data_IF_386018374046
#
_entry.id   IF_386018374046
#
_cell.length_a   1.000
_cell.length_b   1.000
_cell.length_c   1.000
_cell.angle_alpha   90.00
_cell.angle_beta   90.00
_cell.angle_gamma   90.00
#
_symmetry.space_group_name_H-M   'P 1'
#
loop_
_entity.id
_entity.type
_entity.pdbx_description
1 polymer ?
#
# COMPACT_ATOMS: atom_id res chain seq x y z
N UNK A 1 13.35 10.22 -5.37
CA UNK A 1 11.97 9.98 -5.14
C UNK A 1 11.05 10.94 -4.12
N UNK A 2 11.48 10.99 -3.19
CA UNK A 2 11.37 11.78 -1.33
C UNK A 2 11.03 13.51 -1.47
N UNK A 3 12.36 13.72 -2.23
CA UNK A 3 12.28 14.97 -2.25
C UNK A 3 11.30 15.79 -3.31
N UNK A 4 11.73 14.52 -4.52
CA UNK A 4 10.51 15.36 -5.90
C UNK A 4 9.26 15.40 -5.30
N UNK A 5 8.64 14.67 -4.71
CA UNK A 5 7.20 14.04 -4.26
C UNK A 5 6.92 15.36 -2.75
N UNK A 6 7.76 15.82 -2.08
CA UNK A 6 7.96 16.52 -0.91
C UNK A 6 7.83 18.16 -1.46
N UNK A 7 9.01 18.21 -1.93
CA UNK A 7 9.38 19.97 -2.78
C UNK A 7 8.26 20.22 -3.17
N UNK A 8 7.37 20.08 -4.60
CA UNK A 8 6.44 20.22 -5.07
C UNK A 8 5.13 20.63 -3.68
N UNK A 9 4.56 20.17 -2.78
CA UNK A 9 4.02 20.27 -2.13
C UNK A 9 4.43 21.34 -0.75
N UNK A 10 5.76 21.95 -0.63
CA UNK A 10 5.67 22.84 0.27
C UNK A 10 5.99 24.14 -0.46
N UNK A 11 6.72 24.29 -1.54
CA UNK A 11 7.59 25.12 -2.19
C UNK A 11 6.86 25.60 -4.10
N UNK A 12 5.90 24.53 -4.39
CA UNK A 12 4.96 24.67 -5.29
C UNK A 12 3.07 25.44 -5.28
N UNK A 13 2.55 25.01 -6.55
CA UNK A 13 1.41 25.80 -6.53
C UNK A 13 0.09 24.63 -5.80
N UNK A 14 -0.62 25.28 -4.91
CA UNK A 14 -1.61 24.65 -4.73
C UNK A 14 -2.39 23.33 -5.15
N UNK A 15 -2.26 24.02 -6.84
CA UNK A 15 -2.68 23.05 -7.74
C UNK A 15 -2.73 21.62 -8.27
N UNK A 16 -3.65 20.69 -7.60
CA UNK A 16 -3.31 19.62 -8.61
C UNK A 16 -2.96 19.55 -9.51
N UNK A 17 -3.40 19.89 -10.82
CA UNK A 17 -3.19 19.92 -12.51
C UNK A 17 -1.99 20.54 -12.46
N UNK A 18 -1.28 20.92 -11.99
CA UNK A 18 -0.12 21.61 -12.15
C UNK A 18 1.15 21.30 -11.76
N UNK A 19 1.06 20.17 -10.48
CA UNK A 19 2.08 19.40 -9.69
C UNK A 19 1.98 18.77 -10.28
N UNK A 20 3.59 17.80 -10.41
CA UNK A 20 3.96 16.37 -10.80
C UNK A 20 3.84 15.17 -9.55
N UNK A 21 3.01 15.89 -7.90
CA UNK A 21 3.46 14.94 -6.97
C UNK A 21 2.66 14.08 -7.21
N UNK A 22 1.34 14.11 -7.24
CA UNK A 22 -0.27 13.31 -7.35
C UNK A 22 0.36 12.50 -8.65
N UNK A 23 1.61 12.69 -10.02
CA UNK A 23 1.13 11.55 -10.65
C UNK A 23 2.50 10.89 -10.50
N UNK A 24 3.50 11.52 -9.61
CA UNK A 24 4.56 10.61 -9.09
C UNK A 24 4.13 9.07 -8.07
N UNK A 25 2.96 9.96 -7.11
CA UNK A 25 2.89 9.51 -5.72
C UNK A 25 1.37 7.93 -6.52
N UNK A 26 0.61 8.77 -7.05
CA UNK A 26 -0.80 7.59 -7.49
C UNK A 26 -0.54 6.81 -8.87
N UNK A 27 0.41 7.30 -9.87
CA UNK A 27 0.93 6.50 -11.08
C UNK A 27 2.21 6.05 -11.19
N UNK A 28 3.14 6.64 -10.73
CA UNK A 28 4.31 6.20 -11.02
C UNK A 28 4.72 5.36 -9.95
N UNK A 29 4.42 5.76 -8.16
CA UNK A 29 4.80 4.53 -7.36
C UNK A 29 3.72 3.64 -6.99
N UNK A 30 2.67 4.08 -7.17
CA UNK A 30 1.53 3.20 -6.83
C UNK A 30 1.03 2.05 -7.77
N UNK A 31 1.79 2.53 -9.08
CA UNK A 31 0.76 1.46 -10.45
C UNK A 31 2.06 1.19 -10.85
N UNK A 32 3.25 1.86 -11.43
CA UNK A 32 4.41 1.78 -12.40
C UNK A 32 5.02 1.56 -11.35
N UNK A 33 6.01 1.25 -10.60
CA UNK A 33 6.80 0.41 -9.89
C UNK A 33 6.40 -1.13 -9.56
N UNK A 34 5.11 -1.28 -8.96
CA UNK A 34 4.71 -2.58 -8.93
C UNK A 34 4.66 -3.55 -10.07
N UNK A 35 4.19 -2.72 -11.53
CA UNK A 35 4.02 -3.55 -12.91
C UNK A 35 5.81 -3.67 -13.57
N UNK A 36 6.64 -2.65 -12.64
CA UNK A 36 8.19 -2.84 -13.03
C UNK A 36 8.86 -4.02 -11.72
N UNK A 37 8.20 -4.27 -11.16
CA UNK A 37 9.01 -5.15 -10.01
C UNK A 37 8.37 -6.11 -10.63
N UNK A 38 7.30 -6.54 -10.94
CA UNK A 38 6.39 -8.04 -12.01
C UNK A 38 7.29 -8.22 -13.02
N UNK A 39 7.99 -7.39 -13.62
CA UNK A 39 8.84 -7.57 -14.63
C UNK A 39 10.24 -7.97 -14.06
N UNK A 40 11.10 -6.95 -13.64
CA UNK A 40 12.11 -7.24 -13.30
C UNK A 40 12.76 -7.56 -12.28
N UNK A 41 12.00 -7.80 -11.06
CA UNK A 41 12.22 -8.00 -9.29
C UNK A 41 12.25 -6.87 -8.95
N UNK A 42 12.79 -6.59 -7.55
CA UNK A 42 13.06 -5.93 -6.55
C UNK A 42 13.81 -4.29 -6.85
N UNK A 43 12.61 -3.51 -7.42
CA UNK A 43 13.33 -2.12 -7.90
C UNK A 43 13.23 -1.13 -7.03
N UNK A 44 12.22 -1.34 -5.94
CA UNK A 44 12.02 -0.07 -4.85
C UNK A 44 13.07 -0.09 -4.20
N UNK A 45 12.98 -1.58 -4.00
CA UNK A 45 14.11 -1.34 -2.29
C UNK A 45 15.63 -0.64 -2.69
N UNK A 46 15.96 -0.24 -4.00
CA UNK A 46 17.55 0.38 -4.93
C UNK A 46 16.99 1.86 -4.42
N UNK A 47 15.68 2.34 -4.79
CA UNK A 47 15.50 3.93 -4.32
C UNK A 47 14.80 4.02 -3.13
N UNK A 48 14.92 3.15 -2.19
CA UNK A 48 14.23 3.77 -1.16
C UNK A 48 14.45 4.53 -0.63
N UNK A 49 14.23 5.87 0.04
CA UNK A 49 14.99 6.70 0.88
C UNK A 49 15.33 6.00 2.42
N UNK A 50 14.31 5.62 2.71
CA UNK A 50 14.48 4.69 4.25
C UNK A 50 15.17 3.91 4.50
N UNK A 51 16.22 3.65 3.12
CA UNK A 51 17.36 2.44 3.49
C UNK A 51 18.50 3.62 3.51
N UNK A 52 18.63 4.68 3.41
CA UNK A 52 19.66 5.73 4.02
C UNK A 52 19.95 5.92 5.20
N UNK A 53 19.14 5.24 6.14
CA UNK A 53 18.83 4.91 8.04
C UNK A 53 19.23 3.47 7.97
N UNK A 54 20.73 3.40 7.88
CA UNK A 54 21.31 2.00 8.66
C UNK A 54 20.86 1.53 9.81
N UNK A 55 19.54 1.52 10.43
CA UNK A 55 19.41 1.34 11.73
C UNK A 55 19.54 -0.58 12.16
N UNK A 56 19.87 -0.75 12.98
CA UNK A 56 19.76 -1.73 13.35
C UNK A 56 18.69 -2.98 13.51
N UNK A 57 17.92 -4.02 12.88
CA UNK A 57 17.12 -4.28 13.19
C UNK A 57 16.86 -6.12 13.28
N UNK A 58 16.06 -6.62 13.93
CA UNK A 58 16.39 -7.87 14.21
C UNK A 58 15.77 -8.60 12.84
N UNK A 59 15.70 -9.76 12.55
CA UNK A 59 14.74 -10.61 11.69
C UNK A 59 13.75 -10.42 11.52
N UNK A 60 12.68 -10.16 10.40
CA UNK A 60 11.39 -9.97 10.07
C UNK A 60 10.43 -11.02 10.67
N UNK A 61 10.07 -10.83 11.37
CA UNK A 61 9.00 -11.86 11.99
C UNK A 61 7.42 -11.33 11.16
N UNK A 62 6.62 -10.05 11.25
CA UNK A 62 5.98 -9.90 11.09
C UNK A 62 5.13 -8.67 10.74
N UNK A 63 4.31 -8.26 9.57
CA UNK A 63 4.10 -7.24 8.58
C UNK A 63 2.59 -6.23 9.59
N UNK A 64 2.44 -6.40 10.08
CA UNK A 64 1.04 -5.83 11.20
C UNK A 64 1.17 -4.26 11.20
N UNK A 65 2.50 -3.88 11.06
CA UNK A 65 2.48 -2.25 11.44
C UNK A 65 2.75 -2.08 10.20
N UNK A 66 3.08 -2.28 8.94
CA UNK A 66 2.73 -2.28 7.55
C UNK A 66 1.35 -1.97 7.18
N UNK A 67 0.35 -3.40 7.66
CA UNK A 67 -0.65 -3.19 7.53
C UNK A 67 -1.40 -2.28 7.94
N UNK A 68 -1.13 -1.78 9.28
CA UNK A 68 -1.69 -0.65 9.62
C UNK A 68 -1.38 1.08 9.09
N UNK A 69 -0.68 1.01 8.86
CA UNK A 69 0.23 1.93 7.82
C UNK A 69 -0.08 1.93 6.47
N UNK A 70 -0.34 1.13 5.40
CA UNK A 70 -0.99 0.40 4.28
C UNK A 70 -2.73 1.38 4.23
N UNK A 71 -3.61 0.70 5.55
CA UNK A 71 -4.80 1.19 5.71
C UNK A 71 -4.99 2.96 6.29
N UNK A 72 -4.04 3.64 6.83
CA UNK A 72 -3.81 4.84 6.61
C UNK A 72 -3.47 5.82 5.01
N UNK A 73 -2.54 5.24 4.52
CA UNK A 73 -2.40 5.58 3.02
C UNK A 73 -3.59 5.41 2.04
N UNK A 74 -3.84 4.63 2.32
CA UNK A 74 -5.38 4.03 1.48
C UNK A 74 -6.59 4.65 1.65
N UNK A 75 -6.71 5.15 2.52
CA UNK A 75 -7.76 6.22 3.53
C UNK A 75 -7.64 7.12 3.06
N UNK A 76 -6.45 7.81 3.40
CA UNK A 76 -6.18 9.11 2.19
C UNK A 76 -6.54 8.96 1.18
N UNK A 77 -5.83 7.95 0.25
CA UNK A 77 -6.10 8.37 -1.02
C UNK A 77 -7.71 8.06 -1.58
N UNK A 78 -8.34 7.37 -1.09
CA UNK A 78 -9.42 6.94 -0.96
C UNK A 78 -10.92 7.96 -0.41
N UNK A 79 -10.86 8.69 0.68
CA UNK A 79 -11.50 8.86 1.35
C UNK A 79 -11.28 10.64 1.64
N UNK A 80 -10.08 10.70 1.89
CA UNK A 80 -9.65 12.52 2.14
C UNK A 80 -10.20 13.18 1.08
N UNK A 81 -10.53 14.61 1.18
CA UNK A 81 -11.15 15.09 0.79
C UNK A 81 -10.53 15.56 -0.75
N UNK A 82 -9.56 15.81 -0.42
CA UNK A 82 -8.25 16.56 -1.05
C UNK A 82 -7.07 15.86 -1.29
N UNK A 83 -6.92 14.30 -2.26
CA UNK A 83 -5.57 12.97 -2.00
C UNK A 83 -4.64 13.66 -3.16
N UNK A 84 -5.30 14.41 -3.98
CA UNK A 84 -4.59 14.68 -5.07
C UNK A 84 -3.90 16.44 -4.61
N UNK A 85 -3.82 17.08 -3.74
CA UNK A 85 -3.33 18.33 -3.25
C UNK A 85 -2.12 17.79 -2.77
N UNK A 86 -0.56 18.26 -3.33
CA UNK A 86 0.39 18.14 -3.09
C UNK A 86 0.83 18.50 -1.77
N UNK A 87 0.73 19.63 -1.21
CA UNK A 87 0.59 19.97 0.27
C UNK A 87 0.07 18.79 1.46
N UNK A 88 -1.14 18.21 1.27
CA UNK A 88 -1.58 17.37 1.95
C UNK A 88 -0.76 15.53 1.70
N UNK A 89 -0.42 15.30 0.62
CA UNK A 89 0.56 14.30 -0.32
C UNK A 89 2.15 14.54 0.56
N UNK A 90 2.39 15.63 0.52
CA UNK A 90 3.75 16.65 1.25
C UNK A 90 3.92 15.59 2.73
N UNK A 91 2.48 15.95 3.58
CA UNK A 91 1.99 16.10 5.02
C UNK A 91 1.96 14.52 5.18
N UNK A 92 1.33 13.62 4.36
CA UNK A 92 1.31 12.59 4.46
C UNK A 92 2.24 11.56 4.51
N UNK A 93 3.50 11.69 3.43
CA UNK A 93 4.06 11.27 3.12
C UNK A 93 5.75 11.44 4.19
N UNK A 94 5.47 12.90 4.94
CA UNK A 94 6.25 12.95 5.76
C UNK A 94 6.04 12.45 6.91
N UNK A 95 4.51 12.46 7.28
CA UNK A 95 4.30 11.70 8.58
C UNK A 95 4.28 10.04 8.61
N UNK A 96 4.35 9.50 7.00
CA UNK A 96 4.87 8.14 6.58
C UNK A 96 5.93 7.95 7.39
N UNK A 97 7.36 8.95 6.56
CA UNK A 97 8.41 8.69 6.78
C UNK A 97 9.02 8.84 8.74
N UNK A 98 8.45 9.82 9.10
CA UNK A 98 8.24 9.70 10.72
C UNK A 98 7.98 8.44 11.29
N UNK A 99 6.94 8.26 11.00
CA UNK A 99 5.81 7.38 11.48
C UNK A 99 6.71 5.38 11.71
N UNK A 100 7.37 5.97 10.70
CA UNK A 100 8.26 4.11 9.80
C UNK A 100 10.16 4.51 10.97
N UNK A 101 10.12 5.65 10.42
CA UNK A 101 11.43 5.67 11.46
C UNK A 101 11.26 5.69 12.64
N UNK A 102 10.57 6.41 13.61
CA UNK A 102 10.28 6.02 14.84
C UNK A 102 10.03 4.33 15.44
N UNK A 103 9.20 3.57 14.39
CA UNK A 103 8.75 1.98 14.69
C UNK A 103 10.14 1.36 14.67
N UNK A 104 11.10 1.78 13.50
CA UNK A 104 11.99 0.88 13.39
C UNK A 104 13.09 1.61 14.64
N UNK A 105 12.95 2.47 15.27
CA UNK A 105 14.15 2.81 16.07
C UNK A 105 13.69 2.44 17.44
N UNK A 106 12.40 2.84 18.20
CA UNK A 106 12.04 2.36 19.31
C UNK A 106 11.74 0.79 19.15
N UNK A 107 10.67 0.29 18.11
CA UNK A 107 10.65 -0.99 18.49
C UNK A 107 12.02 -1.84 17.80
N UNK A 108 13.04 -1.28 16.99
CA UNK A 108 13.91 -2.28 16.42
C UNK A 108 13.40 -2.97 15.49
N UNK A 109 12.17 -2.40 14.60
CA UNK A 109 11.70 -3.46 13.71
C UNK A 109 12.18 -3.51 12.34
N UNK A 110 12.33 -4.40 11.57
CA UNK A 110 13.30 -4.00 10.07
C UNK A 110 11.96 -3.20 8.93
N UNK A 111 12.59 -2.70 7.99
CA UNK A 111 11.68 -1.90 7.14
C UNK A 111 10.57 -2.67 6.59
N UNK A 112 10.79 -4.15 6.42
CA UNK A 112 9.77 -4.88 5.50
C UNK A 112 8.27 -4.79 6.39
N UNK A 113 8.73 -5.03 7.80
CA UNK A 113 7.55 -4.58 8.64
C UNK A 113 7.02 -3.69 9.00
N UNK A 114 7.46 -2.66 8.49
CA UNK A 114 6.55 -1.41 9.06
C UNK A 114 6.21 -0.48 7.50
N UNK A 115 7.42 -0.33 6.54
CA UNK A 115 7.11 0.65 5.24
C UNK A 115 6.46 -0.03 4.45
N UNK A 116 4.81 0.08 4.22
CA UNK A 116 3.90 -0.56 3.40
C UNK A 116 3.99 -0.81 2.12
N UNK A 117 5.07 0.57 1.63
CA UNK A 117 5.28 0.88 0.42
C UNK A 117 6.03 -0.59 0.02
N UNK A 118 7.34 -0.54 0.63
CA UNK A 118 8.17 -1.53 0.39
C UNK A 118 7.60 -2.61 0.55
N UNK A 119 6.60 -3.51 1.39
CA UNK A 119 6.03 -4.65 1.50
C UNK A 119 5.28 -4.71 0.40
N UNK A 120 4.30 -3.51 -0.07
CA UNK A 120 3.56 -3.99 -1.65
C UNK A 120 4.78 -4.46 -3.17
N UNK A 121 5.70 -3.46 -2.82
CA UNK A 121 6.65 -3.46 -4.11
C UNK A 121 7.16 -5.42 -4.10
N UNK A 122 7.96 -5.48 -2.53
CA UNK A 122 8.42 -6.88 -2.21
C UNK A 122 7.29 -7.86 -2.89
N UNK A 123 6.38 -7.53 -2.51
CA UNK A 123 5.19 -8.68 -2.78
C UNK A 123 4.83 -9.00 -4.83
N UNK A 124 5.31 -7.42 -5.51
CA UNK A 124 4.85 -7.73 -7.02
C UNK A 124 6.44 -8.39 -7.60
N UNK A 125 7.49 -8.27 -6.81
CA UNK A 125 8.38 -8.51 -7.15
C UNK A 125 8.84 -9.98 -6.73
N UNK A 126 8.37 -10.77 -5.98
CA UNK A 126 8.04 -12.23 -5.91
C UNK A 126 7.84 -12.72 -6.59
N UNK A 127 6.21 -11.99 -7.61
CA UNK A 127 5.18 -12.64 -8.53
C UNK A 127 6.26 -12.14 -10.39
N UNK A 128 7.64 -11.87 -9.97
CA UNK A 128 8.52 -11.75 -11.28
C UNK A 128 7.92 -12.41 -12.30
N UNK A 129 7.81 -12.22 -13.81
CA UNK A 129 7.64 -12.82 -14.65
C UNK A 129 8.93 -13.11 -15.24
N UNK A 130 9.92 -12.65 -15.47
CA UNK A 130 11.16 -13.26 -16.30
C UNK A 130 12.39 -12.96 -15.25
N UNK A 131 12.84 -14.25 -15.05
CA UNK A 131 14.20 -14.70 -14.47
C UNK A 131 15.48 -14.07 -15.27
N UNK A 132 16.77 -14.05 -14.58
CA UNK A 132 18.05 -13.93 -15.48
C UNK A 132 18.15 -14.12 -16.71
N UNK A 133 17.96 -15.99 -16.55
CA UNK A 133 17.59 -16.85 -17.66
C UNK A 133 16.30 -16.99 -18.84
N UNK A 134 16.80 -16.57 -19.78
CA UNK A 134 15.44 -16.41 -20.61
C UNK A 134 14.43 -17.15 -20.96
N UNK A 135 13.66 -17.27 -19.90
CA UNK A 135 12.08 -18.58 -19.47
C UNK A 135 11.23 -17.66 -18.29
N UNK A 136 9.85 -18.21 -18.82
CA UNK A 136 8.96 -17.66 -18.06
C UNK A 136 9.12 -18.29 -16.72
N UNK A 137 9.70 -17.93 -15.32
CA UNK A 137 9.53 -18.21 -13.93
C UNK A 137 8.13 -18.66 -13.28
N UNK A 138 7.88 -19.96 -13.12
CA UNK A 138 6.53 -19.99 -12.50
C UNK A 138 6.06 -19.06 -11.72
N UNK A 139 4.79 -18.22 -11.21
CA UNK A 139 4.43 -17.20 -10.84
C UNK A 139 4.45 -18.08 -9.26
N UNK A 140 4.51 -19.30 -9.03
CA UNK A 140 3.95 -20.07 -7.99
C UNK A 140 5.28 -20.31 -7.21
N UNK A 141 6.28 -20.17 -8.09
CA UNK A 141 7.51 -20.87 -7.51
C UNK A 141 8.13 -19.74 -6.17
N UNK A 142 7.77 -18.81 -6.39
CA UNK A 142 8.08 -17.84 -5.20
C UNK A 142 7.14 -17.36 -4.19
N UNK A 143 6.04 -17.93 -4.00
CA UNK A 143 4.89 -17.99 -3.43
C UNK A 143 5.19 -18.15 -1.84
N UNK A 144 5.81 -19.86 -1.70
CA UNK A 144 6.76 -20.60 -0.67
C UNK A 144 7.40 -20.26 0.45
N UNK A 145 8.25 -18.85 -0.46
CA UNK A 145 8.89 -17.56 0.70
C UNK A 145 8.43 -16.55 1.16
N UNK A 146 7.19 -16.40 0.03
CA UNK A 146 6.15 -15.67 1.45
C UNK A 146 5.58 -15.71 2.67
N UNK A 147 4.97 -17.07 2.73
CA UNK A 147 4.80 -17.54 4.00
C UNK A 147 5.13 -17.47 4.92
N UNK A 148 6.34 -16.71 4.66
CA UNK A 148 7.12 -16.95 6.81
C UNK A 148 6.94 -15.57 7.43
N UNK A 149 6.14 -14.55 6.76
CA UNK A 149 6.26 -13.63 7.76
C UNK A 149 4.82 -13.32 8.26
N UNK A 150 4.20 -13.47 9.19
CA UNK A 150 3.41 -13.43 10.19
C UNK A 150 2.40 -11.88 9.48
N UNK A 151 1.54 -12.31 9.26
CA UNK A 151 -0.12 -11.20 8.80
C UNK A 151 0.17 -10.81 7.35
N UNK A 152 1.13 -11.72 6.73
CA UNK A 152 1.06 -11.25 5.30
C UNK A 152 -0.35 -11.49 4.47
N UNK A 153 -0.66 -12.41 5.19
CA UNK A 153 -2.27 -12.91 3.93
C UNK A 153 -2.95 -11.45 4.70
N UNK A 154 -2.75 -10.56 5.96
CA UNK A 154 -3.71 -9.49 5.88
C UNK A 154 -3.37 -8.48 5.41
N UNK A 155 -2.59 -8.29 5.13
CA UNK A 155 -1.71 -7.42 3.41
C UNK A 155 -2.39 -7.72 2.51
N UNK A 156 -2.64 -8.87 2.11
CA UNK A 156 -2.95 -9.01 0.71
C UNK A 156 -4.54 -8.65 1.13
N UNK A 157 -5.10 -9.20 1.75
CA UNK A 157 -6.63 -9.21 2.01
C UNK A 157 -7.00 -7.42 2.20
N UNK A 158 -5.96 -6.62 2.85
CA UNK A 158 -6.32 -5.23 2.47
C UNK A 158 -6.71 -4.90 1.26
N UNK A 159 -4.97 -5.00 0.73
CA UNK A 159 -5.19 -4.78 -1.13
C UNK A 159 -6.45 -5.30 -1.35
N UNK A 160 -6.52 -6.25 -1.70
CA UNK A 160 -8.12 -6.66 -1.93
C UNK A 160 -9.35 -5.95 -1.74
N UNK A 161 -9.31 -5.91 -0.11
CA UNK A 161 -11.10 -4.74 0.36
C UNK A 161 -10.45 -3.79 -0.20
N UNK A 162 -9.50 -2.90 -0.12
CA UNK A 162 -9.41 -1.61 -0.83
C UNK A 162 -9.44 -1.49 -2.05
N UNK A 163 -8.85 -2.59 -3.05
CA UNK A 163 -9.58 -2.08 -4.57
C UNK A 163 -10.99 -2.49 -4.70
N UNK A 164 -11.37 -3.50 -3.98
CA UNK A 164 -13.10 -3.63 -3.82
C UNK A 164 -13.46 -2.34 -3.59
N UNK A 165 -13.09 -1.90 -2.61
CA UNK A 165 -13.95 -0.34 -2.19
C UNK A 165 -13.59 0.24 -3.37
N UNK A 166 -12.32 0.93 -3.77
CA UNK A 166 -12.10 1.63 -4.96
C UNK A 166 -13.40 1.57 -6.37
N UNK A 167 -13.08 0.34 -6.70
CA UNK A 167 -14.08 -0.35 -7.97
C UNK A 167 -15.57 -0.20 -7.57
N UNK A 168 -16.11 -0.45 -6.35
CA UNK A 168 -17.58 -0.42 -6.10
C UNK A 168 -17.88 1.09 -5.72
N UNK A 169 -17.26 1.93 -5.28
CA UNK A 169 -17.67 3.33 -5.09
C UNK A 169 -18.34 4.34 -6.57
N UNK A 170 -17.33 3.42 -7.64
CA UNK A 170 -17.22 4.34 -9.01
C UNK A 170 -18.31 3.42 -9.77
N UNK A 171 -19.45 2.52 -9.13
CA UNK A 171 -20.43 2.09 -10.02
C UNK A 171 -21.64 2.81 -9.59
N UNK A 172 -22.42 2.54 -10.53
CA UNK A 172 -23.79 3.31 -11.18
C UNK A 172 -24.57 2.51 -9.41
N UNK A 173 -24.46 1.33 -9.34
CA UNK A 173 -25.20 0.64 -8.18
C UNK A 173 -24.76 1.46 -7.12
N UNK A 174 -23.54 1.93 -6.60
CA UNK A 174 -23.44 3.02 -5.75
C UNK A 174 -23.96 3.78 -5.50
N UNK A 175 -23.96 4.59 -6.30
CA UNK A 175 -24.49 5.89 -6.52
C UNK A 175 -25.84 5.99 -6.38
N UNK A 176 -26.61 4.92 -7.03
CA UNK A 176 -27.96 5.01 -6.85
C UNK A 176 -28.71 4.42 -5.18
N UNK A 177 -27.89 3.34 -4.37
CA UNK A 177 -27.71 3.47 -3.20
C UNK A 177 -27.31 4.33 -2.00
N UNK A 178 -26.38 5.08 -1.98
CA UNK A 178 -26.21 6.01 -1.28
C UNK A 178 -25.83 7.40 -1.55
N UNK A 179 -25.60 8.01 -3.21
CA UNK A 179 -25.74 9.24 -3.44
C UNK A 179 -25.55 10.29 -2.86
N UNK A 180 -25.84 11.30 -2.48
CA UNK A 180 -24.54 12.32 -1.70
C UNK A 180 -23.83 12.09 -0.88
N UNK A 181 -24.40 11.20 -0.16
CA UNK A 181 -23.83 10.38 1.02
C UNK A 181 -21.80 9.85 0.70
N UNK A 182 -21.88 9.81 -0.29
CA UNK A 182 -20.57 9.13 -0.57
C UNK A 182 -19.38 10.67 -0.99
N UNK A 183 -20.42 11.62 -0.48
CA UNK A 183 -19.17 13.10 0.12
C UNK A 183 -18.75 12.98 0.97
N UNK A 184 -20.00 12.73 1.95
CA UNK A 184 -19.40 12.64 3.26
C UNK A 184 -18.27 11.91 3.92
N UNK A 185 -17.33 12.31 4.22
CA UNK A 185 -16.08 11.62 4.41
C UNK A 185 -16.42 10.36 6.08
N UNK A 186 -17.33 10.98 6.85
CA UNK A 186 -17.19 9.81 7.57
C UNK A 186 -18.34 8.85 7.60
N UNK A 187 -19.05 8.58 6.81
CA UNK A 187 -20.01 7.74 5.73
C UNK A 187 -19.18 6.82 5.24
N UNK A 188 -18.05 7.46 4.29
CA UNK A 188 -16.84 7.06 3.39
C UNK A 188 -15.79 6.11 3.96
N UNK A 189 -15.52 7.32 5.72
CA UNK A 189 -14.50 6.25 6.05
C UNK A 189 -15.10 4.55 6.85
N UNK A 190 -16.69 4.98 7.38
CA UNK A 190 -17.04 3.65 7.17
C UNK A 190 -17.22 2.19 6.92
N UNK A 191 -17.91 2.90 5.47
CA UNK A 191 -18.03 2.35 4.37
C UNK A 191 -16.36 1.33 3.68
N UNK A 192 -15.16 2.13 3.84
CA UNK A 192 -14.21 1.79 3.69
C UNK A 192 -13.72 0.71 4.52
N UNK A 193 -13.88 0.87 5.72
CA UNK A 193 -13.53 0.00 6.81
C UNK A 193 -14.76 -1.36 6.67
N UNK A 194 -15.43 -1.40 6.48
CA UNK A 194 -16.62 -2.25 6.47
C UNK A 194 -16.22 -3.43 5.70
N UNK A 195 -15.65 -2.65 4.16
CA UNK A 195 -15.37 -3.31 3.00
C UNK A 195 -14.18 -3.67 3.52
N UNK A 196 -12.78 -3.66 4.11
CA UNK A 196 -11.79 -4.04 4.55
C UNK A 196 -11.91 -5.45 5.36
N UNK A 197 -12.84 -4.92 6.53
CA UNK A 197 -12.52 -5.81 7.71
C UNK A 197 -13.66 -7.21 6.74
N UNK A 198 -14.77 -6.79 6.21
CA UNK A 198 -15.79 -7.62 5.64
C UNK A 198 -14.89 -8.82 4.67
N UNK A 199 -13.31 -8.65 3.78
CA UNK A 199 -12.72 -9.14 3.26
C UNK A 199 -12.29 -10.30 3.96
N UNK A 200 -11.49 -9.78 5.33
CA UNK A 200 -10.73 -10.57 6.32
C UNK A 200 -11.67 -11.45 6.76
N UNK A 201 -13.42 -10.53 7.28
CA UNK A 201 -13.63 -12.22 7.81
C UNK A 201 -14.18 -12.95 6.73
N UNK A 202 -14.86 -12.83 5.76
CA UNK A 202 -14.75 -13.18 4.12
C UNK A 202 -13.84 -15.17 4.38
N UNK A 203 -13.00 -14.29 4.36
CA UNK A 203 -11.55 -15.15 4.30
C UNK A 203 -11.64 -16.06 5.23
N UNK A 204 -11.75 -15.59 6.49
CA UNK A 204 -11.67 -16.29 7.71
C UNK A 204 -12.85 -17.63 7.89
N UNK A 205 -13.99 -16.77 7.38
CA UNK A 205 -14.94 -17.68 7.34
C UNK A 205 -14.81 -19.48 5.90
N UNK A 206 -14.27 -18.74 4.79
CA UNK A 206 -13.61 -19.84 3.56
C UNK A 206 -12.82 -20.32 3.93
N UNK A 207 -11.70 -20.32 5.03
CA UNK A 207 -10.72 -21.04 5.87
C UNK A 207 -11.27 -21.96 6.62
N UNK A 208 -12.31 -21.77 7.34
CA UNK A 208 -13.16 -22.51 8.57
C UNK A 208 -13.67 -23.18 7.82
N UNK A 209 -14.57 -23.48 6.60
CA UNK A 209 -15.27 -24.52 6.06
C UNK A 209 -14.29 -25.23 5.21
N UNK A 210 -13.21 -25.11 4.63
CA UNK A 210 -12.08 -25.79 3.85
C UNK A 210 -11.55 -26.65 4.78
N UNK A 211 -10.96 -26.30 6.14
CA UNK A 211 -10.38 -27.21 6.60
C UNK A 211 -11.48 -28.22 7.38
N UNK A 212 -12.65 -27.77 7.55
CA UNK A 212 -13.44 -29.36 7.94
C UNK A 212 -14.15 -30.38 7.05
N UNK A 213 -13.71 -29.80 5.99
CA UNK A 213 -13.64 -30.68 4.52
C UNK A 213 -11.99 -31.50 4.77
#
# INVERSE_FOLDING_TARGET
>A
ILFLLVAPGIFGNESSKTSVAPLILWVFLWIGVPVLGLLFGDIYSKFNPLNLFSLKSDKPESVYFACVLFIGLTWFELVWSRPGNPLNIAVVLITLFVCVNLLRYFLKKSLIEVDPLLLLHYLYSKLKLFNSKPYFRSLLDNIGNLAKLRGIEYFVLLMIGTVTYDGLRETTFWYNQFGSRTDDMGFSTMMFLIMNLGTILFYRFACFFAIKV
#
